data_IF_806554241508
#
_entry.id   IF_806554241508
#
_cell.length_a   1.000
_cell.length_b   1.000
_cell.length_c   1.000
_cell.angle_alpha   90.00
_cell.angle_beta   90.00
_cell.angle_gamma   90.00
#
_symmetry.space_group_name_H-M   'P 1'
#
loop_
_entity.id
_entity.type
_entity.pdbx_description
1 polymer ?
#
# COMPACT_ATOMS: atom_id res chain seq x y z
N UNK A 1 -3.33 -9.82 18.81
CA UNK A 1 -3.49 -8.55 17.77
C UNK A 1 -4.23 -7.45 18.34
N UNK A 2 -4.05 -6.36 18.89
CA UNK A 2 -4.99 -5.35 19.16
C UNK A 2 -5.23 -4.48 18.23
N UNK A 3 -6.64 -4.07 18.42
CA UNK A 3 -7.34 -3.20 17.26
C UNK A 3 -6.41 -1.90 16.69
N UNK A 4 -5.61 -1.28 18.10
CA UNK A 4 -4.54 -0.12 17.71
C UNK A 4 -3.47 -0.30 16.42
N UNK A 5 -3.31 -1.26 16.06
CA UNK A 5 -2.22 -2.04 14.98
C UNK A 5 -3.17 -1.58 13.69
N UNK A 6 -4.22 -1.87 13.27
CA UNK A 6 -4.83 -1.70 12.01
C UNK A 6 -4.58 -0.59 11.22
N UNK A 7 -3.64 0.76 11.12
CA UNK A 7 -3.15 1.33 10.37
C UNK A 7 -1.83 0.62 9.76
N UNK A 8 -1.15 0.50 11.11
CA UNK A 8 0.04 -0.12 10.63
C UNK A 8 0.28 -1.49 9.70
N UNK A 9 -0.91 -2.47 9.70
CA UNK A 9 -0.83 -3.10 8.28
C UNK A 9 -1.63 -2.69 7.12
N UNK A 10 -2.27 -1.45 7.45
CA UNK A 10 -2.66 -0.73 6.10
C UNK A 10 -1.72 -0.31 5.64
N UNK A 11 -0.56 0.70 6.22
CA UNK A 11 0.74 0.78 5.68
C UNK A 11 1.51 0.40 4.84
N UNK A 12 1.35 -0.95 6.00
CA UNK A 12 2.76 -2.31 5.47
C UNK A 12 1.96 -2.68 4.17
N UNK A 13 0.72 -3.40 4.14
CA UNK A 13 0.11 -4.07 2.84
C UNK A 13 0.32 -3.03 1.70
N UNK A 14 -0.04 -1.63 1.39
CA UNK A 14 -0.15 -0.56 0.66
C UNK A 14 1.75 -1.00 0.36
N UNK A 15 2.40 -0.79 0.84
CA UNK A 15 3.97 -0.47 0.79
C UNK A 15 4.18 -2.10 -0.22
N UNK A 16 3.88 -3.25 0.69
CA UNK A 16 4.11 -4.54 0.10
C UNK A 16 3.97 -4.51 -1.07
N UNK A 17 3.12 -4.07 -1.74
CA UNK A 17 2.08 -4.16 -3.41
C UNK A 17 2.80 -2.92 -4.25
N UNK A 18 2.72 -1.73 -3.56
CA UNK A 18 3.58 -0.55 -4.43
C UNK A 18 4.85 -0.94 -5.09
N UNK A 19 5.87 -1.73 -4.14
CA UNK A 19 6.92 -2.49 -4.53
C UNK A 19 6.86 -4.31 -5.47
N UNK A 20 5.79 -4.50 -5.54
CA UNK A 20 5.42 -6.01 -5.91
C UNK A 20 6.09 -6.70 -5.32
N UNK A 21 6.21 -7.17 -3.95
CA UNK A 21 7.07 -7.96 -3.47
C UNK A 21 5.81 -8.72 -2.70
N UNK A 22 6.48 -10.16 -2.86
CA UNK A 22 5.77 -11.40 -2.51
C UNK A 22 4.66 -10.94 -1.31
N UNK A 23 3.79 -11.03 -1.42
CA UNK A 23 2.68 -11.05 -0.25
C UNK A 23 2.12 -12.35 0.50
N UNK A 24 3.19 -12.89 1.51
CA UNK A 24 3.47 -13.93 2.50
C UNK A 24 2.71 -13.57 3.48
N UNK A 25 1.75 -14.69 3.98
CA UNK A 25 1.29 -14.31 5.32
C UNK A 25 1.63 -15.07 6.53
N UNK A 26 2.48 -14.72 7.52
CA UNK A 26 2.64 -15.36 8.26
C UNK A 26 2.26 -15.37 9.49
N UNK A 27 1.03 -14.52 10.32
CA UNK A 27 0.39 -14.82 11.24
C UNK A 27 -0.85 -16.07 11.00
N UNK A 28 -1.03 -16.09 12.17
CA UNK A 28 -2.51 -16.94 12.47
C UNK A 28 -3.28 -16.91 11.63
N UNK A 29 -4.03 -17.82 11.29
CA UNK A 29 -4.97 -17.49 9.85
C UNK A 29 -6.42 -17.52 10.37
N UNK A 30 -6.36 -18.90 11.94
CA UNK A 30 -7.46 -19.68 12.22
C UNK A 30 -8.29 -18.01 13.14
N UNK A 31 -7.14 -17.44 13.51
CA UNK A 31 -7.65 -16.88 15.23
C UNK A 31 -7.46 -15.21 14.67
N UNK A 32 -7.60 -14.58 13.45
CA UNK A 32 -7.18 -13.43 12.96
C UNK A 32 -8.07 -12.76 13.02
N UNK A 33 -7.99 -11.52 13.57
CA UNK A 33 -8.86 -10.28 13.49
C UNK A 33 -9.70 -9.98 12.75
N UNK A 34 -10.95 -9.61 12.63
CA UNK A 34 -12.06 -9.09 11.03
C UNK A 34 -11.20 -8.23 10.31
N UNK A 35 -11.02 -7.29 11.22
CA UNK A 35 -10.13 -5.64 10.52
C UNK A 35 -8.90 -6.18 9.61
N UNK A 36 -7.48 -7.18 10.42
CA UNK A 36 -7.07 -7.57 9.85
C UNK A 36 -7.05 -8.86 8.29
N UNK A 37 -8.40 -8.97 8.68
CA UNK A 37 -8.79 -10.17 7.27
C UNK A 37 -9.00 -9.24 6.15
N UNK A 38 -9.96 -7.85 6.48
CA UNK A 38 -10.59 -7.16 5.33
C UNK A 38 -8.74 -6.62 5.15
N UNK A 39 -7.79 -6.19 5.48
CA UNK A 39 -6.82 -6.16 4.85
C UNK A 39 -6.01 -6.65 3.61
N UNK A 40 -5.82 -8.19 4.01
CA UNK A 40 -5.22 -8.93 3.70
C UNK A 40 -6.33 -9.39 2.23
N UNK A 41 -7.72 -9.24 2.62
CA UNK A 41 -8.22 -9.54 1.12
C UNK A 41 -8.44 -8.27 0.24
N UNK A 42 -7.89 -7.26 0.47
CA UNK A 42 -8.01 -6.37 -0.47
C UNK A 42 -7.82 -6.26 -1.90
N UNK A 43 -8.61 -6.55 -2.67
CA UNK A 43 -8.62 -6.85 -3.71
C UNK A 43 -7.97 -5.87 -4.96
N UNK A 44 -8.47 -4.81 -4.03
CA UNK A 44 -7.61 -3.32 -5.15
C UNK A 44 -6.07 -3.35 -5.10
N UNK A 45 -5.81 -3.65 -3.91
CA UNK A 45 -4.66 -3.63 -3.16
C UNK A 45 -3.38 -4.87 -3.88
N UNK A 46 -4.30 -5.95 -3.91
CA UNK A 46 -3.90 -6.92 -4.34
C UNK A 46 -3.55 -6.96 -5.83
N UNK A 47 -4.64 -6.37 -6.75
CA UNK A 47 -4.63 -6.04 -8.32
C UNK A 47 -3.31 -5.16 -8.13
N UNK A 48 -2.97 -3.97 -7.74
CA UNK A 48 -2.02 -3.07 -7.65
C UNK A 48 -0.65 -3.93 -7.24
N UNK A 49 -0.45 -5.13 -6.77
CA UNK A 49 0.82 -6.31 -6.74
C UNK A 49 1.38 -6.47 -7.03
N UNK A 50 -0.30 -7.98 -7.95
CA UNK A 50 -0.25 -9.09 -8.95
C UNK A 50 -0.47 -8.06 -10.48
N UNK A 51 -0.26 -6.63 -10.84
CA UNK A 51 -0.28 -6.19 -11.99
C UNK A 51 0.44 -6.75 -12.93
N UNK A 52 0.59 -7.08 -14.45
CA UNK A 52 1.05 -7.63 -15.53
C UNK A 52 2.39 -7.03 -15.76
N UNK A 53 2.29 -5.43 -15.69
CA UNK A 53 3.40 -5.06 -16.21
C UNK A 53 4.90 -5.14 -15.82
N UNK A 54 4.44 -5.86 -13.99
CA UNK A 54 5.51 -6.51 -12.87
C UNK A 54 6.55 -5.53 -12.51
N UNK A 55 6.49 -3.68 -12.94
CA UNK A 55 6.94 -3.06 -12.51
C UNK A 55 7.38 -2.36 -10.92
N UNK A 56 8.17 -2.22 -10.37
CA UNK A 56 8.21 -1.82 -8.78
C UNK A 56 7.90 -0.37 -8.84
N UNK A 57 7.52 0.50 -7.79
CA UNK A 57 7.11 1.26 -7.41
C UNK A 57 8.39 1.94 -6.99
N UNK A 58 8.22 3.62 -7.18
CA UNK A 58 9.83 4.15 -6.98
C UNK A 58 9.39 5.30 -6.26
N UNK A 59 9.84 6.04 -5.26
CA UNK A 59 9.87 6.99 -4.51
C UNK A 59 9.75 8.47 -5.35
N UNK A 60 8.97 9.27 -5.00
CA UNK A 60 8.71 10.72 -5.66
C UNK A 60 9.33 11.55 -4.60
N UNK A 61 9.98 12.14 -5.19
CA UNK A 61 10.25 13.82 -3.89
C UNK A 61 9.02 14.55 -3.74
N UNK A 62 9.09 14.77 -2.42
CA UNK A 62 7.95 15.35 -1.89
C UNK A 62 8.68 16.48 -1.18
N UNK A 63 7.72 17.90 -0.84
CA UNK A 63 8.88 18.90 0.16
C UNK A 63 8.40 18.92 1.46
N UNK A 64 8.37 17.52 2.09
CA UNK A 64 7.50 17.20 3.25
C UNK A 64 9.01 16.13 4.05
N UNK A 65 9.26 17.08 4.71
CA UNK A 65 10.67 15.70 5.57
C UNK A 65 9.58 14.26 6.01
N UNK A 66 8.39 14.06 6.02
CA UNK A 66 7.42 13.29 7.12
C UNK A 66 6.44 12.46 6.49
N UNK A 67 6.13 12.57 5.42
CA UNK A 67 5.67 12.10 4.38
C UNK A 67 6.80 11.80 3.36
N UNK A 68 6.47 10.47 2.67
CA UNK A 68 6.77 9.98 1.71
C UNK A 68 6.02 9.31 0.75
N UNK A 69 6.07 9.71 -0.77
CA UNK A 69 5.33 9.27 -2.14
C UNK A 69 6.17 8.37 -2.45
N UNK A 70 5.21 7.28 -2.81
CA UNK A 70 5.53 6.04 -3.70
C UNK A 70 4.76 5.98 -5.23
N UNK A 71 4.59 6.10 -6.41
CA UNK A 71 4.30 5.47 -7.63
C UNK A 71 4.60 4.22 -8.13
N UNK A 72 3.75 3.67 -8.67
CA UNK A 72 4.09 2.66 -9.49
C UNK A 72 3.12 2.98 -10.93
N UNK A 73 3.62 2.43 -11.97
CA UNK A 73 2.72 2.55 -13.11
C UNK A 73 2.51 1.04 -13.15
N UNK A 74 0.90 1.27 -13.70
CA UNK A 74 0.19 0.13 -13.87
C UNK A 74 0.12 -0.27 -15.60
N UNK A 75 -0.20 -1.31 -15.60
CA UNK A 75 -1.12 -1.81 -17.01
C UNK A 75 -2.15 -1.13 -17.69
N UNK A 76 -2.02 -0.42 -18.74
CA UNK A 76 -2.80 0.76 -19.24
C UNK A 76 -4.54 0.48 -19.68
N UNK A 77 -4.38 -1.28 -19.76
CA UNK A 77 -6.26 -1.63 -19.62
C UNK A 77 -7.17 -0.83 -20.30
N UNK A 78 -6.74 -0.60 -21.43
CA UNK A 78 -7.68 -0.04 -22.47
C UNK A 78 -7.79 2.06 -22.17
N UNK A 79 -6.82 1.86 -21.16
CA UNK A 79 -7.02 3.69 -20.75
C UNK A 79 -5.29 4.21 -21.56
N UNK A 80 -4.26 5.75 -21.51
CA UNK A 80 -3.48 5.67 -21.75
C UNK A 80 -2.19 5.64 -20.84
N UNK A 81 -2.69 5.54 -19.63
CA UNK A 81 -1.23 5.14 -18.62
C UNK A 81 -2.37 5.30 -17.16
N UNK A 82 -2.07 4.32 -16.38
CA UNK A 82 -2.77 4.03 -15.16
C UNK A 82 -1.38 4.07 -14.45
N UNK A 83 -1.89 4.54 -12.92
CA UNK A 83 -0.76 4.65 -11.91
C UNK A 83 -1.65 4.48 -10.64
N UNK A 84 -0.69 3.62 -9.73
CA UNK A 84 -0.89 3.54 -8.06
C UNK A 84 0.17 4.43 -7.14
N UNK A 85 -0.91 5.55 -5.96
CA UNK A 85 0.30 6.09 -5.58
C UNK A 85 -0.17 5.38 -4.02
N UNK A 86 1.05 5.91 -3.17
CA UNK A 86 0.80 5.25 -1.96
C UNK A 86 1.48 6.87 -1.41
N UNK A 87 0.55 6.94 -0.02
CA UNK A 87 0.82 8.33 0.44
C UNK A 87 1.77 8.04 2.06
N UNK A 88 2.32 7.81 2.48
CA UNK A 88 2.66 7.29 3.99
C UNK A 88 3.23 8.37 4.90
N UNK A 89 2.19 8.74 5.52
CA UNK A 89 2.58 9.65 7.19
C UNK A 89 3.60 8.56 7.79
N UNK A 90 4.98 9.20 8.11
CA UNK A 90 5.87 8.59 9.48
C UNK A 90 5.58 9.13 11.18
N UNK A 91 4.80 10.21 11.05
CA UNK A 91 4.48 10.83 12.35
C UNK A 91 3.20 10.15 12.35
N UNK A 92 2.50 10.11 14.13
CA UNK A 92 1.61 9.87 15.02
C UNK A 92 0.52 10.81 14.52
N UNK A 93 1.40 11.81 14.01
CA UNK A 93 0.48 13.19 13.94
C UNK A 93 -0.10 13.30 13.01
N UNK A 94 -1.51 14.07 12.43
CA UNK A 94 -1.95 14.24 11.40
C UNK A 94 -1.27 15.40 10.26
N UNK A 95 -0.87 15.25 9.07
CA UNK A 95 -0.28 15.91 8.02
C UNK A 95 -0.94 16.27 7.19
N UNK A 96 -1.55 17.49 6.65
CA UNK A 96 -2.03 18.17 5.66
C UNK A 96 -1.16 18.63 4.48
N UNK A 97 -1.36 17.30 3.60
CA UNK A 97 -0.49 17.96 1.91
C UNK A 97 -1.15 18.77 1.49
N UNK A 98 -0.85 19.83 0.66
CA UNK A 98 -0.90 20.82 -0.26
C UNK A 98 -0.18 20.55 -1.86
N UNK A 99 -1.46 19.13 -2.06
CA UNK A 99 -0.97 18.58 -3.73
C UNK A 99 -1.40 19.72 -4.52
#
# INVERSE_FOLDING_TARGET
>A
MSDNSIPRYQAQMALWSIFSSPLLVSNDLYNMPPGTKEILQNREVIAVDQDPLGKMGYPIFVNTSNVRVWIKELSPEGVKARWATVLRNFLTENVTLKI
#
